data_IF_092268534759
#
_entry.id   IF_092268534759
#
_cell.length_a   1.000
_cell.length_b   1.000
_cell.length_c   1.000
_cell.angle_alpha   90.00
_cell.angle_beta   90.00
_cell.angle_gamma   90.00
#
_symmetry.space_group_name_H-M   'P 1'
#
loop_
_entity.id
_entity.type
_entity.pdbx_description
1 polymer ?
#
# COMPACT_ATOMS: atom_id res chain seq x y z
N UNK A 1 45.20 43.64 2.06
CA UNK A 1 44.11 42.81 3.10
C UNK A 1 43.00 42.03 2.46
N UNK A 2 43.46 40.96 1.96
CA UNK A 2 42.61 39.92 1.33
C UNK A 2 41.71 38.53 2.22
N UNK A 3 40.76 39.24 2.62
CA UNK A 3 39.81 38.22 3.31
C UNK A 3 39.33 36.88 2.73
N UNK A 4 39.74 35.58 2.43
CA UNK A 4 39.18 34.39 2.12
C UNK A 4 38.17 33.82 2.70
N UNK A 5 36.59 34.25 2.43
CA UNK A 5 35.68 33.17 2.95
C UNK A 5 35.62 31.58 2.17
N UNK A 6 35.67 31.26 3.37
CA UNK A 6 36.12 29.45 2.74
C UNK A 6 34.80 29.08 3.19
N UNK A 7 33.02 29.11 2.19
CA UNK A 7 31.93 28.30 2.28
C UNK A 7 32.31 26.90 2.74
N UNK A 8 32.14 26.38 3.46
CA UNK A 8 32.35 25.45 4.24
C UNK A 8 30.51 24.76 3.70
N UNK A 9 30.32 24.06 2.72
CA UNK A 9 29.25 23.14 2.33
C UNK A 9 29.45 21.84 2.87
N UNK A 10 28.58 21.92 3.86
CA UNK A 10 28.16 20.89 4.64
C UNK A 10 27.08 19.98 3.49
N UNK A 11 27.59 18.65 2.99
CA UNK A 11 27.11 18.28 2.29
C UNK A 11 26.27 16.97 3.68
N UNK A 12 24.92 16.82 3.96
CA UNK A 12 24.27 15.97 4.63
C UNK A 12 23.85 14.45 4.20
N UNK A 13 25.33 13.81 4.38
CA UNK A 13 24.58 12.41 3.64
C UNK A 13 22.82 11.89 4.07
N UNK A 14 22.56 12.05 2.76
CA UNK A 14 21.17 11.48 2.85
C UNK A 14 21.15 9.96 2.81
N UNK A 15 21.19 8.97 3.94
CA UNK A 15 21.14 7.59 4.24
C UNK A 15 19.93 7.32 3.92
N UNK A 16 19.39 6.32 2.75
CA UNK A 16 18.32 5.50 3.16
C UNK A 16 18.27 4.77 4.37
N UNK A 17 16.48 4.62 4.79
CA UNK A 17 16.55 3.22 6.46
C UNK A 17 15.81 2.44 5.77
N UNK A 18 16.09 1.25 6.06
CA UNK A 18 15.03 0.46 6.15
C UNK A 18 13.77 0.15 7.39
N UNK A 19 12.54 0.34 6.37
CA UNK A 19 11.19 0.76 6.90
C UNK A 19 10.27 -0.07 6.42
N UNK A 20 9.58 -0.76 7.18
CA UNK A 20 8.53 -2.00 7.32
C UNK A 20 6.95 -1.65 7.32
N UNK A 21 5.98 -2.32 7.11
CA UNK A 21 4.83 -2.31 7.41
C UNK A 21 4.54 -3.54 7.81
N UNK A 22 3.40 -4.13 8.62
CA UNK A 22 2.37 -5.13 8.50
C UNK A 22 0.92 -4.62 8.34
N UNK A 23 0.58 -5.54 7.51
CA UNK A 23 -0.89 -5.01 7.13
C UNK A 23 -1.77 -6.04 7.62
N UNK A 24 -3.28 -6.43 8.06
CA UNK A 24 -3.98 -7.38 8.83
C UNK A 24 -4.99 -6.98 8.31
N UNK A 25 -5.46 -7.61 7.80
CA UNK A 25 -6.87 -7.93 7.27
C UNK A 25 -7.69 -9.01 7.22
N UNK A 26 -8.87 -8.32 8.37
CA UNK A 26 -9.76 -10.21 8.81
C UNK A 26 -10.46 -10.56 7.96
N UNK A 27 -11.64 -9.75 7.02
CA UNK A 27 -11.90 -10.23 5.68
C UNK A 27 -12.63 -9.09 5.09
N UNK A 28 -12.32 -9.65 3.56
CA UNK A 28 -12.65 -8.49 2.39
C UNK A 28 -14.42 -9.55 2.55
N UNK A 29 -15.02 -8.48 1.86
CA UNK A 29 -16.79 -8.62 1.32
C UNK A 29 -16.81 -8.07 0.17
N UNK A 30 -17.98 -8.50 -0.39
CA UNK A 30 -19.05 -7.55 -1.71
C UNK A 30 -19.76 -7.23 -1.56
N UNK A 31 -20.09 -6.44 -0.48
CA UNK A 31 -21.84 -6.39 -0.06
C UNK A 31 -22.88 -7.57 0.39
N UNK A 32 -23.44 -8.07 -0.32
CA UNK A 32 -24.47 -8.94 -0.11
C UNK A 32 -24.22 -10.22 -1.84
N UNK A 33 -23.18 -9.83 -2.23
CA UNK A 33 -22.52 -10.65 -3.49
C UNK A 33 -21.89 -11.64 -3.26
N UNK A 34 -21.56 -12.62 -4.08
CA UNK A 34 -20.74 -13.42 -3.58
C UNK A 34 -19.20 -12.95 -4.71
N UNK A 35 -17.90 -13.58 -4.65
CA UNK A 35 -16.84 -13.33 -4.63
C UNK A 35 -17.04 -14.14 -6.69
N UNK A 36 -16.90 -13.86 -7.56
CA UNK A 36 -17.43 -14.68 -8.62
C UNK A 36 -16.02 -14.58 -9.39
N UNK A 37 -15.17 -13.98 -9.24
CA UNK A 37 -13.70 -14.10 -10.13
C UNK A 37 -12.31 -13.81 -9.11
N UNK A 38 -11.22 -14.04 -9.65
CA UNK A 38 -9.92 -13.87 -9.13
C UNK A 38 -9.81 -12.35 -8.63
N UNK A 39 -9.34 -12.43 -7.23
CA UNK A 39 -9.13 -11.20 -6.60
C UNK A 39 -7.42 -10.89 -6.71
N UNK A 40 -7.14 -9.70 -6.47
CA UNK A 40 -5.88 -9.36 -6.25
C UNK A 40 -5.27 -8.55 -5.29
N UNK A 41 -5.14 -8.51 -4.12
CA UNK A 41 -4.03 -7.36 -3.32
C UNK A 41 -3.02 -7.37 -3.74
N UNK A 42 -2.85 -5.48 -3.38
CA UNK A 42 -0.86 -5.10 -3.79
C UNK A 42 -1.19 -4.30 -2.87
N UNK A 43 0.13 -4.51 -2.26
CA UNK A 43 0.93 -2.65 -1.67
C UNK A 43 1.84 -1.98 -2.65
N UNK A 44 1.71 -1.33 -2.15
CA UNK A 44 2.79 -0.45 -2.95
C UNK A 44 3.28 0.89 -2.04
N UNK A 45 4.22 1.17 -2.29
CA UNK A 45 4.52 2.41 -1.69
C UNK A 45 4.40 4.10 -3.51
N UNK A 46 4.05 4.92 -2.02
CA UNK A 46 3.89 6.30 -3.31
C UNK A 46 5.17 7.12 -3.15
N UNK A 47 5.50 7.13 -4.50
CA UNK A 47 6.89 7.79 -4.80
C UNK A 47 6.48 9.32 -5.40
N UNK A 48 7.54 9.91 -5.14
CA UNK A 48 7.97 11.28 -6.34
C UNK A 48 7.48 10.87 -8.08
N UNK A 49 8.25 10.03 -7.99
CA UNK A 49 8.80 9.20 -9.73
C UNK A 49 7.68 8.50 -10.21
N UNK A 50 8.00 7.17 -9.69
CA UNK A 50 7.35 6.23 -9.80
C UNK A 50 7.01 5.39 -8.40
N UNK A 51 5.60 4.81 -8.35
CA UNK A 51 5.66 4.07 -7.12
C UNK A 51 5.54 2.61 -7.30
N UNK A 52 6.36 2.18 -6.21
CA UNK A 52 6.72 0.99 -6.21
C UNK A 52 6.44 -0.39 -5.47
N UNK A 53 5.79 -1.34 -6.44
CA UNK A 53 5.27 -2.47 -5.40
C UNK A 53 5.78 -3.52 -4.58
N UNK A 54 5.89 -3.12 -3.67
CA UNK A 54 5.92 -3.88 -2.46
C UNK A 54 5.53 -5.32 -2.50
N UNK A 55 4.81 -5.66 -2.91
CA UNK A 55 4.54 -7.31 -3.37
C UNK A 55 2.99 -7.54 -3.20
N UNK A 56 2.70 -8.70 -3.76
CA UNK A 56 1.05 -8.93 -4.01
C UNK A 56 0.58 -10.16 -3.78
N UNK A 57 -0.94 -9.92 -3.81
CA UNK A 57 -1.32 -11.79 -2.77
C UNK A 57 -2.89 -11.76 -4.20
N UNK A 58 -2.94 -13.16 -4.35
CA UNK A 58 -4.02 -13.60 -5.64
C UNK A 58 -5.20 -14.70 -4.54
N UNK A 59 -6.32 -14.40 -4.88
CA UNK A 59 -7.67 -15.16 -4.21
C UNK A 59 -8.13 -15.37 -5.23
N UNK A 60 -9.38 -16.69 -4.91
CA UNK A 60 -10.08 -17.31 -5.76
C UNK A 60 -11.65 -17.53 -5.36
N UNK A 61 -12.63 -18.12 -5.76
CA UNK A 61 -13.77 -18.57 -5.30
C UNK A 61 -13.27 -19.58 -4.39
N UNK A 62 -12.65 -20.07 -4.11
CA UNK A 62 -12.20 -21.55 -3.31
C UNK A 62 -11.46 -20.40 -1.70
N UNK A 63 -10.85 -19.84 -2.35
CA UNK A 63 -10.02 -19.14 -0.95
C UNK A 63 -10.04 -17.43 -0.62
N UNK A 64 -11.86 -17.63 0.26
CA UNK A 64 -11.95 -15.98 0.38
C UNK A 64 -11.11 -15.69 1.15
N UNK A 65 -10.70 -14.23 0.95
CA UNK A 65 -9.99 -13.47 1.80
C UNK A 65 -10.32 -13.43 2.85
N UNK A 66 -9.59 -14.03 3.81
CA UNK A 66 -10.16 -13.91 5.35
C UNK A 66 -8.80 -14.12 6.09
N UNK A 67 -8.54 -13.19 7.12
CA UNK A 67 -7.41 -13.86 8.13
C UNK A 67 -5.93 -13.39 7.53
N UNK A 68 -5.81 -12.44 6.85
CA UNK A 68 -4.95 -11.90 5.65
C UNK A 68 -3.83 -11.18 6.66
N UNK A 69 -2.72 -11.28 6.45
CA UNK A 69 -1.17 -10.64 6.92
C UNK A 69 -0.55 -10.30 5.86
N UNK A 70 0.06 -9.27 5.82
CA UNK A 70 1.13 -8.90 4.52
C UNK A 70 1.98 -8.17 5.61
N UNK A 71 3.42 -8.96 5.26
CA UNK A 71 4.30 -7.87 5.49
C UNK A 71 5.75 -7.45 4.43
N UNK A 72 5.29 -5.90 4.79
CA UNK A 72 6.21 -5.41 3.65
C UNK A 72 7.17 -4.24 3.91
N UNK A 73 8.33 -4.11 3.17
CA UNK A 73 9.56 -3.66 3.49
C UNK A 73 9.98 -3.07 2.51
N UNK A 74 10.60 -1.62 2.84
CA UNK A 74 11.07 -0.58 1.48
C UNK A 74 12.20 -0.36 2.04
N UNK A 75 13.62 0.05 1.62
CA UNK A 75 14.59 1.16 1.32
C UNK A 75 14.05 2.43 1.20
N UNK A 76 13.70 3.23 2.03
CA UNK A 76 13.21 4.84 1.69
C UNK A 76 14.12 5.74 2.32
N UNK A 77 14.00 7.04 1.21
CA UNK A 77 15.40 8.03 2.09
C UNK A 77 14.07 9.11 3.12
N UNK A 78 12.33 9.08 2.66
CA UNK A 78 12.00 9.82 3.60
C UNK A 78 11.12 8.31 4.16
N UNK A 79 9.68 8.68 4.79
CA UNK A 79 9.13 7.84 5.42
C UNK A 79 8.17 7.30 4.06
N UNK A 80 8.10 6.20 4.41
CA UNK A 80 7.00 5.39 3.45
C UNK A 80 5.33 5.75 3.19
N UNK A 81 5.11 6.06 2.61
CA UNK A 81 3.70 6.52 1.72
C UNK A 81 2.97 5.15 1.42
N UNK A 82 2.83 4.07 2.19
CA UNK A 82 1.93 2.58 1.87
C UNK A 82 0.48 3.11 1.58
N UNK A 83 0.03 1.97 0.45
CA UNK A 83 -1.42 1.81 0.07
C UNK A 83 -1.49 0.42 -0.61
N UNK A 84 -2.84 -0.02 -0.60
CA UNK A 84 -3.25 -0.97 -0.80
C UNK A 84 -3.90 -1.02 -2.19
N UNK A 85 -3.70 -1.67 -3.45
CA UNK A 85 -4.68 -1.87 -4.57
C UNK A 85 -5.80 -3.18 -4.67
N UNK A 86 -6.80 -3.46 -4.29
CA UNK A 86 -7.70 -4.28 -4.65
C UNK A 86 -8.00 -4.55 -5.75
N UNK A 87 -7.56 -5.09 -6.45
CA UNK A 87 -8.15 -5.63 -8.18
C UNK A 87 -9.66 -6.41 -7.81
N UNK A 88 -10.31 -6.38 -8.34
CA UNK A 88 -11.47 -7.05 -7.86
C UNK A 88 -13.02 -7.12 -8.94
N UNK A 89 -13.55 -7.48 -9.38
CA UNK A 89 -15.32 -7.61 -10.11
C UNK A 89 -16.07 -7.70 -9.15
N UNK A 90 -16.28 -7.16 -7.58
CA UNK A 90 -17.60 -6.98 -7.24
C UNK A 90 -18.05 -5.72 -8.19
N UNK A 91 -19.70 -5.73 -7.76
CA UNK A 91 -20.72 -5.39 -8.91
C UNK A 91 -20.12 -6.13 -10.54
N UNK A 92 -19.72 -6.85 -10.98
CA UNK A 92 -19.43 -7.01 -12.18
C UNK A 92 -18.54 -7.08 -13.12
N UNK A 93 -18.19 -5.51 -12.63
CA UNK A 93 -17.34 -4.65 -13.85
C UNK A 93 -15.65 -4.85 -12.78
N UNK A 94 -14.65 -5.27 -14.00
CA UNK A 94 -13.16 -5.18 -13.35
C UNK A 94 -13.13 -3.56 -12.57
N UNK A 95 -12.33 -3.58 -11.83
CA UNK A 95 -11.81 -2.36 -10.91
C UNK A 95 -10.47 -2.58 -10.23
N UNK A 96 -9.51 -1.02 -10.39
CA UNK A 96 -8.11 -1.36 -9.26
C UNK A 96 -9.23 -0.88 -8.00
N UNK A 97 -9.04 -0.57 -6.70
CA UNK A 97 -9.94 0.00 -5.92
C UNK A 97 -8.54 0.38 -4.84
N UNK A 98 -8.62 1.32 -4.71
CA UNK A 98 -6.66 2.18 -3.63
C UNK A 98 -7.47 2.57 -2.35
N UNK A 99 -6.47 1.88 -1.51
CA UNK A 99 -6.68 2.38 0.38
C UNK A 99 -5.70 2.66 0.27
N UNK A 100 -5.42 4.16 0.85
CA UNK A 100 -4.45 4.93 1.70
C UNK A 100 -4.21 3.86 2.76
N UNK A 101 -3.11 3.98 3.16
CA UNK A 101 -2.70 3.32 4.46
C UNK A 101 -1.52 4.74 5.37
N UNK A 102 -2.31 5.22 6.16
CA UNK A 102 -1.77 6.00 6.66
C UNK A 102 -0.36 6.14 7.08
N UNK A 103 0.80 7.27 6.88
CA UNK A 103 2.13 6.55 7.11
C UNK A 103 2.76 6.63 8.71
N UNK A 104 2.16 6.82 9.56
CA UNK A 104 1.76 6.56 11.04
C UNK A 104 1.78 5.15 11.30
N UNK A 105 1.68 4.31 10.33
CA UNK A 105 1.46 2.86 10.60
C UNK A 105 3.02 2.45 10.42
N UNK A 106 3.86 2.87 9.38
CA UNK A 106 5.39 2.49 9.14
C UNK A 106 6.34 2.31 10.11
N UNK A 107 6.51 1.02 10.17
CA UNK A 107 7.08 0.22 11.74
C UNK A 107 6.10 -0.60 12.93
N UNK A 108 4.82 -0.36 12.20
CA UNK A 108 4.09 -1.11 12.84
C UNK A 108 2.62 -1.81 12.46
N UNK A 109 1.82 -1.97 12.68
CA UNK A 109 0.44 -2.88 12.37
C UNK A 109 -0.80 -1.80 11.85
N UNK A 110 -0.92 -1.78 10.37
CA UNK A 110 -2.41 -1.25 10.03
C UNK A 110 -3.35 -2.48 10.24
N UNK A 111 -4.34 -2.86 10.86
CA UNK A 111 -5.35 -3.12 11.24
C UNK A 111 -6.56 -2.93 10.19
N UNK A 112 -7.10 -3.95 9.58
CA UNK A 112 -8.68 -3.54 9.03
C UNK A 112 -9.18 -4.73 9.09
N UNK A 113 -10.48 -4.48 10.31
CA UNK A 113 -11.18 -5.80 10.70
C UNK A 113 -11.91 -6.28 9.17
N UNK A 114 -12.74 -5.25 8.51
CA UNK A 114 -13.20 -5.62 7.57
C UNK A 114 -13.31 -4.35 6.18
N UNK A 115 -12.75 -5.14 5.08
CA UNK A 115 -12.79 -4.11 3.70
C UNK A 115 -13.95 -4.53 2.90
N UNK A 116 -15.05 -3.72 2.69
CA UNK A 116 -15.86 -3.72 1.90
C UNK A 116 -15.91 -3.17 0.36
N UNK A 117 -15.59 -4.22 -0.52
CA UNK A 117 -15.71 -3.53 -1.92
C UNK A 117 -16.30 -2.76 -2.93
N UNK A 118 -18.04 -2.97 -1.66
CA UNK A 118 -18.87 -2.22 -2.32
C UNK A 118 -18.51 -0.69 -1.86
N UNK A 119 -17.61 -0.12 -0.81
CA UNK A 119 -17.67 0.58 0.23
C UNK A 119 -16.96 1.71 -0.71
N UNK A 120 -16.50 2.96 -0.29
CA UNK A 120 -15.69 4.05 -0.97
C UNK A 120 -14.43 3.96 -1.20
N UNK A 121 -13.76 4.00 -1.71
CA UNK A 121 -12.18 4.79 -2.28
C UNK A 121 -11.37 5.45 -1.93
N UNK A 122 -9.83 5.73 -2.05
CA UNK A 122 -9.76 6.99 -1.97
C UNK A 122 -9.19 7.10 -3.53
N UNK A 123 -9.05 6.12 -4.51
CA UNK A 123 -9.90 6.24 -5.91
C UNK A 123 -9.99 5.10 -6.37
N UNK A 124 -10.71 4.71 -7.48
CA UNK A 124 -11.19 3.68 -7.76
C UNK A 124 -10.87 3.86 -9.66
N UNK A 125 -9.85 2.93 -10.31
CA UNK A 125 -10.28 2.95 -11.68
C UNK A 125 -10.37 1.27 -12.34
N UNK A 126 -10.96 1.52 -13.77
CA UNK A 126 -10.70 0.40 -14.65
C UNK A 126 -9.18 -0.73 -14.39
N UNK A 127 -9.95 -1.98 -14.43
CA UNK A 127 -8.45 -2.80 -14.70
C UNK A 127 -8.40 -2.71 -16.40
#
# INVERSE_FOLDING_TARGET
MSTIIVFWAVIAAVTSKLQNITVEIGEITCGDDDYLDEMKLQIWDKDILSDDMLGEMYFNVTHVPRNISFYATEDEFFTMSPYLILQHSCNGTCVRSRLNIPSDYVGGVYENRRIDLNSTFDDIKPC
#
